data_IF_901141975202
#
_entry.id   IF_901141975202
#
_cell.length_a   1.000
_cell.length_b   1.000
_cell.length_c   1.000
_cell.angle_alpha   90.00
_cell.angle_beta   90.00
_cell.angle_gamma   90.00
#
_symmetry.space_group_name_H-M   'P 1'
#
loop_
_entity.id
_entity.type
_entity.pdbx_description
1 polymer ?
#
# COMPACT_ATOMS: atom_id res chain seq x y z
N UNK A 1 -11.33 31.48 -20.80
CA UNK A 1 -10.27 31.77 -19.30
C UNK A 1 -9.65 30.53 -18.66
N UNK A 2 -10.57 30.49 -17.93
CA UNK A 2 -10.55 29.25 -17.30
C UNK A 2 -10.04 27.56 -17.31
N UNK A 3 -10.58 27.17 -18.38
CA UNK A 3 -11.08 25.95 -19.60
C UNK A 3 -8.71 25.76 -19.81
N UNK A 4 -8.68 27.34 -20.45
CA UNK A 4 -7.43 27.15 -20.73
C UNK A 4 -6.22 27.29 -19.79
N UNK A 5 -6.47 27.91 -19.03
CA UNK A 5 -5.10 28.33 -17.93
C UNK A 5 -5.28 26.48 -16.88
N UNK A 6 -6.42 25.86 -16.88
CA UNK A 6 -6.24 24.40 -16.05
C UNK A 6 -5.53 23.50 -17.43
N UNK A 7 -6.14 23.51 -18.60
CA UNK A 7 -5.54 22.90 -19.48
C UNK A 7 -3.55 23.15 -19.33
N UNK A 8 -3.63 24.52 -19.58
CA UNK A 8 -2.09 24.71 -19.63
C UNK A 8 -1.43 24.88 -18.74
N UNK A 9 -1.56 25.23 -17.38
CA UNK A 9 -0.55 25.65 -15.94
C UNK A 9 -1.18 24.35 -14.80
N UNK A 10 -1.93 23.19 -15.14
CA UNK A 10 -2.71 22.17 -14.55
C UNK A 10 -2.10 20.66 -15.19
N UNK A 11 -3.15 20.39 -15.90
CA UNK A 11 -3.62 19.48 -16.76
C UNK A 11 -1.79 18.55 -17.82
N UNK A 12 -1.68 20.13 -18.35
CA UNK A 12 -0.48 19.84 -18.94
C UNK A 12 0.56 18.87 -18.65
N UNK A 13 0.99 19.72 -17.00
CA UNK A 13 2.53 19.94 -16.65
C UNK A 13 2.46 18.90 -15.94
N UNK A 14 0.75 18.26 -15.36
CA UNK A 14 1.00 17.32 -14.61
C UNK A 14 0.90 15.69 -15.17
N UNK A 15 0.15 16.05 -16.50
CA UNK A 15 0.21 14.36 -17.48
C UNK A 15 1.46 13.98 -18.26
N UNK A 16 2.00 15.45 -18.34
CA UNK A 16 3.54 15.56 -19.41
C UNK A 16 4.63 13.99 -18.84
N UNK A 17 4.73 13.71 -17.29
CA UNK A 17 5.70 13.07 -16.90
C UNK A 17 5.01 11.52 -16.92
N UNK A 18 3.70 10.93 -16.90
CA UNK A 18 3.19 9.95 -16.84
C UNK A 18 1.96 9.52 -17.75
N UNK A 19 1.31 10.59 -18.34
CA UNK A 19 0.39 10.32 -19.68
C UNK A 19 0.72 11.52 -20.50
N UNK A 20 1.00 11.23 -21.84
CA UNK A 20 1.36 12.06 -22.77
C UNK A 20 0.24 12.05 -23.26
N UNK A 21 -0.56 13.35 -23.47
CA UNK A 21 -1.72 14.05 -23.80
C UNK A 21 -1.78 14.11 -25.19
N UNK A 22 -2.69 12.82 -26.63
CA UNK A 22 -2.50 13.14 -27.53
C UNK A 22 -3.90 13.47 -28.21
N UNK A 23 -3.57 13.11 -29.57
CA UNK A 23 -4.93 14.11 -30.09
C UNK A 23 -6.69 12.98 -29.96
N UNK A 24 -6.37 12.31 -29.44
CA UNK A 24 -7.65 11.51 -29.22
C UNK A 24 -8.03 11.84 -27.59
N UNK A 25 -7.56 12.28 -26.60
CA UNK A 25 -7.41 12.69 -25.15
C UNK A 25 -8.50 13.64 -25.13
N UNK A 26 -9.87 13.40 -24.14
CA UNK A 26 -10.77 14.06 -23.67
C UNK A 26 -10.44 14.59 -22.65
N UNK A 27 -10.13 16.28 -22.70
CA UNK A 27 -9.86 16.62 -21.34
C UNK A 27 -11.32 17.55 -20.92
N UNK A 28 -12.20 16.98 -19.64
CA UNK A 28 -13.04 17.41 -19.19
C UNK A 28 -12.94 19.01 -17.80
N UNK A 29 -12.83 19.90 -17.78
CA UNK A 29 -13.00 21.04 -17.44
C UNK A 29 -13.87 21.68 -16.88
N UNK A 30 -14.46 21.17 -15.43
CA UNK A 30 -15.82 21.92 -15.04
C UNK A 30 -16.61 21.33 -16.05
N UNK A 31 -17.43 20.02 -16.14
CA UNK A 31 -18.14 19.58 -17.19
C UNK A 31 -19.83 19.90 -16.41
N UNK A 32 -19.70 20.24 -15.03
CA UNK A 32 -21.07 20.72 -14.90
C UNK A 32 -21.33 22.27 -14.19
N UNK A 33 -20.53 23.09 -15.20
CA UNK A 33 -20.64 24.54 -15.30
C UNK A 33 -20.04 25.05 -14.00
N UNK A 34 -20.42 25.99 -13.78
CA UNK A 34 -19.39 27.11 -12.64
C UNK A 34 -19.55 26.81 -11.34
N UNK A 35 -18.13 26.55 -10.43
CA UNK A 35 -18.41 25.77 -9.25
C UNK A 35 -17.36 27.14 -8.46
N UNK A 36 -18.56 27.87 -7.80
CA UNK A 36 -18.13 28.81 -7.21
C UNK A 36 -18.42 28.60 -5.77
N UNK A 37 -19.23 28.30 -5.59
CA UNK A 37 -19.36 27.48 -3.82
C UNK A 37 -18.65 26.39 -3.78
N UNK A 38 -17.82 26.67 -2.60
CA UNK A 38 -17.02 25.02 -2.78
C UNK A 38 -16.86 24.94 -0.76
N UNK A 39 -16.19 23.49 -0.66
CA UNK A 39 -15.93 23.52 0.21
C UNK A 39 -17.25 23.21 1.34
N UNK A 40 -16.57 22.83 2.88
CA UNK A 40 -17.83 22.52 3.66
C UNK A 40 -18.90 23.10 3.70
N UNK A 41 -19.24 23.97 3.29
CA UNK A 41 -20.34 25.13 3.02
C UNK A 41 -21.08 23.96 2.59
N UNK A 42 -21.13 23.25 0.87
CA UNK A 42 -21.69 22.52 0.14
C UNK A 42 -21.29 21.06 0.51
N UNK A 43 -20.43 20.15 0.72
CA UNK A 43 -20.37 18.71 1.00
C UNK A 43 -19.75 18.74 2.27
N UNK A 44 -20.27 18.06 3.26
CA UNK A 44 -19.77 17.85 4.82
C UNK A 44 -18.75 16.58 4.48
N UNK A 45 -17.47 16.99 4.53
CA UNK A 45 -16.58 16.26 5.24
C UNK A 45 -16.47 15.61 6.12
N UNK A 46 -16.10 13.91 6.17
CA UNK A 46 -15.97 12.90 7.10
C UNK A 46 -14.31 12.28 6.96
N UNK A 47 -14.01 12.29 8.64
CA UNK A 47 -12.49 11.44 8.22
C UNK A 47 -12.60 10.23 7.58
N UNK A 48 -11.37 9.44 6.82
CA UNK A 48 -11.82 8.30 6.38
C UNK A 48 -12.83 8.63 4.89
N UNK A 49 -13.14 9.33 4.54
CA UNK A 49 -13.99 8.72 3.24
C UNK A 49 -13.47 9.10 1.95
N UNK A 50 -12.20 8.64 2.24
CA UNK A 50 -11.04 9.09 0.81
C UNK A 50 -9.88 7.93 0.91
N UNK A 51 -10.25 6.39 1.01
CA UNK A 51 -9.75 5.70 1.31
C UNK A 51 -8.73 5.16 0.11
N UNK A 52 -9.64 4.78 -1.03
CA UNK A 52 -8.90 4.55 -2.25
C UNK A 52 -7.90 5.72 -3.06
N UNK A 53 -8.72 7.47 -2.44
CA UNK A 53 -7.35 8.16 -2.69
C UNK A 53 -6.09 8.35 -1.98
N UNK A 54 -6.42 7.81 -0.61
CA UNK A 54 -5.03 7.62 0.21
C UNK A 54 -4.21 6.68 -0.55
N UNK A 55 -4.80 5.72 -1.13
CA UNK A 55 -3.64 4.26 -1.45
C UNK A 55 -3.33 4.47 -2.99
N UNK A 56 -4.15 3.18 -3.51
CA UNK A 56 -3.76 3.05 -4.71
C UNK A 56 -4.69 3.14 -5.87
N UNK A 57 -5.59 3.98 -5.90
CA UNK A 57 -6.58 4.27 -6.83
C UNK A 57 -7.65 3.13 -7.37
N UNK A 58 -7.86 2.28 -6.73
CA UNK A 58 -8.30 1.31 -6.68
C UNK A 58 -7.74 -0.18 -7.83
N UNK A 59 -6.63 0.03 -7.88
CA UNK A 59 -5.63 -1.02 -8.49
C UNK A 59 -5.72 -2.20 -7.59
N UNK A 60 -6.05 -1.83 -6.35
CA UNK A 60 -5.46 -3.03 -5.45
C UNK A 60 -6.45 -3.16 -4.16
N UNK A 61 -6.53 -3.98 -3.55
CA UNK A 61 -7.21 -4.40 -3.06
C UNK A 61 -7.33 -3.44 -1.33
N UNK A 62 -8.08 -3.39 -0.14
CA UNK A 62 -7.92 -2.27 0.95
C UNK A 62 -8.75 -2.68 1.37
N UNK A 63 -8.14 -3.17 3.42
CA UNK A 63 -9.10 -3.81 4.15
C UNK A 63 -10.18 -2.44 5.23
N UNK A 64 -10.77 -1.62 4.34
CA UNK A 64 -11.49 -0.76 4.97
C UNK A 64 -10.96 0.30 6.08
N UNK A 65 -9.33 -0.02 6.16
CA UNK A 65 -9.39 0.50 7.82
C UNK A 65 -8.78 2.43 7.19
N UNK A 66 -9.50 3.34 7.56
CA UNK A 66 -9.16 5.07 7.74
C UNK A 66 -7.94 4.78 8.18
N UNK A 67 -6.82 5.57 7.42
CA UNK A 67 -5.41 6.36 8.78
C UNK A 67 -6.04 6.96 9.14
N UNK A 68 -5.99 8.31 8.56
CA UNK A 68 -6.29 9.92 9.14
C UNK A 68 -7.09 9.80 10.52
N UNK A 69 -6.57 10.30 12.06
CA UNK A 69 -7.32 10.57 13.12
C UNK A 69 -6.96 9.40 14.33
N UNK A 70 -6.08 8.26 13.54
CA UNK A 70 -5.53 6.79 14.17
C UNK A 70 -3.85 7.28 14.48
N UNK A 71 -3.80 6.87 16.12
CA UNK A 71 -2.04 7.10 16.56
C UNK A 71 -1.97 5.53 15.76
N UNK A 72 -0.63 5.38 16.08
CA UNK A 72 0.32 3.86 14.94
C UNK A 72 0.13 3.03 15.93
N UNK A 73 -0.58 2.71 17.09
CA UNK A 73 -0.95 1.72 17.72
C UNK A 73 -1.94 0.79 16.81
N UNK A 74 -2.96 1.43 15.77
CA UNK A 74 -4.44 1.33 15.41
C UNK A 74 -3.50 0.15 13.83
N UNK A 75 -3.18 -0.80 13.64
CA UNK A 75 -3.06 -1.49 13.03
C UNK A 75 -3.36 -1.25 11.62
N UNK A 76 -4.69 -0.87 11.47
CA UNK A 76 -5.14 -0.06 9.74
C UNK A 76 -4.43 0.97 9.50
N UNK A 77 -3.37 1.58 10.48
CA UNK A 77 -2.67 2.50 9.39
C UNK A 77 -0.98 2.02 9.55
N UNK A 78 -0.54 1.43 10.61
CA UNK A 78 1.12 1.07 11.04
C UNK A 78 1.34 -0.53 9.87
N UNK A 79 0.00 -1.28 9.85
CA UNK A 79 0.32 -2.78 9.50
C UNK A 79 0.15 -2.07 7.75
N UNK A 80 -0.39 -1.44 7.55
CA UNK A 80 -0.74 -0.71 6.16
C UNK A 80 0.86 0.00 5.76
N UNK A 81 1.76 0.83 6.32
CA UNK A 81 2.02 0.88 5.91
C UNK A 81 3.80 0.17 5.81
N UNK A 82 3.49 -1.00 7.06
CA UNK A 82 4.25 -2.62 6.57
C UNK A 82 4.22 -3.06 5.28
N UNK A 83 2.89 -3.39 4.93
CA UNK A 83 2.80 -4.31 4.05
C UNK A 83 2.82 -3.37 2.75
N UNK A 84 3.02 -2.01 2.92
CA UNK A 84 3.33 -1.29 1.46
C UNK A 84 5.04 -1.35 1.55
N UNK A 85 5.84 -1.16 2.69
CA UNK A 85 6.83 -1.38 2.35
C UNK A 85 7.42 -2.62 2.01
N UNK A 86 6.59 -3.98 2.29
CA UNK A 86 6.92 -5.55 1.80
C UNK A 86 6.58 -5.73 0.37
N UNK A 87 5.77 -5.11 0.13
CA UNK A 87 5.18 -5.12 -1.53
C UNK A 87 6.22 -4.39 -2.15
N UNK A 88 6.76 -3.14 -1.79
CA UNK A 88 7.82 -2.10 -2.31
C UNK A 88 8.94 -3.15 -2.25
N UNK A 89 9.34 -3.63 -1.34
CA UNK A 89 10.62 -4.07 -1.48
C UNK A 89 10.79 -5.34 -2.28
N UNK A 90 9.92 -5.88 -2.61
CA UNK A 90 9.28 -7.42 -3.28
C UNK A 90 9.73 -6.67 -4.88
N UNK A 91 9.08 -6.00 -5.54
CA UNK A 91 9.39 -5.34 -6.76
C UNK A 91 10.53 -4.39 -6.83
N UNK A 92 11.34 -3.63 -6.29
CA UNK A 92 12.54 -3.23 -6.34
C UNK A 92 13.58 -4.13 -5.94
N UNK A 93 13.66 -5.12 -5.30
CA UNK A 93 14.43 -6.49 -5.45
C UNK A 93 14.20 -7.41 -6.64
N UNK A 94 13.32 -6.74 -7.81
CA UNK A 94 13.04 -7.74 -8.91
C UNK A 94 12.52 -9.38 -9.10
N UNK A 95 11.67 -9.70 -7.83
CA UNK A 95 11.37 -10.74 -7.48
C UNK A 95 9.96 -10.81 -8.12
N UNK A 96 9.28 -9.84 -8.55
CA UNK A 96 7.82 -9.86 -9.04
C UNK A 96 7.81 -8.23 -9.84
N UNK A 97 7.22 -7.76 -11.04
CA UNK A 97 6.37 -6.53 -11.66
C UNK A 97 5.38 -6.37 -10.37
N UNK A 98 4.48 -6.82 -10.07
CA UNK A 98 3.53 -6.29 -9.67
C UNK A 98 3.31 -7.51 -8.28
N UNK A 99 3.23 -6.62 -6.98
CA UNK A 99 3.22 -7.29 -5.49
C UNK A 99 1.61 -7.01 -4.78
N UNK A 100 0.98 -7.90 -4.20
CA UNK A 100 -0.14 -7.22 -3.22
C UNK A 100 0.23 -8.60 -1.56
N UNK A 101 0.67 -7.56 -0.90
CA UNK A 101 0.71 -8.15 0.30
C UNK A 101 -1.11 -7.87 1.59
N UNK A 102 -1.26 -8.99 2.07
CA UNK A 102 -2.16 -9.17 2.99
C UNK A 102 -1.48 -9.31 4.18
N UNK A 103 -2.58 -8.42 5.55
CA UNK A 103 -2.24 -8.74 6.83
C UNK A 103 -3.15 -8.69 7.45
N UNK A 104 -3.60 -9.53 8.79
CA UNK A 104 -4.91 -9.59 9.41
C UNK A 104 -4.18 -9.54 10.71
N UNK A 105 -4.95 -8.99 11.77
CA UNK A 105 -4.81 -9.35 12.86
C UNK A 105 -6.01 -9.77 14.07
N UNK A 106 -5.97 -10.30 14.39
CA UNK A 106 -7.23 -10.44 16.00
C UNK A 106 -6.93 -9.28 17.46
N UNK A 107 -7.80 -8.48 17.67
CA UNK A 107 -7.46 -7.89 19.17
C UNK A 107 -7.25 -8.15 19.92
N UNK A 108 -6.22 -7.79 20.23
CA UNK A 108 -5.37 -8.15 21.50
C UNK A 108 -4.40 -9.64 21.06
N UNK A 109 -3.96 -9.82 20.17
CA UNK A 109 -2.93 -10.72 19.17
C UNK A 109 -2.16 -10.10 18.82
N UNK A 110 -0.40 -10.20 19.23
CA UNK A 110 0.55 -9.04 19.10
C UNK A 110 0.96 -9.07 17.32
N UNK A 111 0.91 -10.80 17.28
CA UNK A 111 1.51 -11.69 15.85
C UNK A 111 0.08 -12.01 15.07
N UNK A 112 0.36 -11.24 13.48
CA UNK A 112 -1.14 -11.65 12.80
C UNK A 112 -1.38 -12.95 13.08
N UNK A 113 -2.70 -12.79 12.52
CA UNK A 113 -3.58 -14.15 12.33
C UNK A 113 -3.54 -14.80 10.68
N UNK A 114 -3.32 -13.85 9.83
CA UNK A 114 -2.92 -13.85 8.62
C UNK A 114 -2.15 -13.24 7.75
N UNK A 115 -1.00 -13.88 7.03
CA UNK A 115 0.20 -12.83 6.18
C UNK A 115 0.43 -13.42 5.15
N UNK A 116 0.15 -12.71 3.67
CA UNK A 116 -0.29 -13.41 2.47
C UNK A 116 0.67 -12.74 1.84
N UNK A 117 1.83 -12.88 0.65
CA UNK A 117 2.02 -12.53 -0.31
C UNK A 117 1.58 -12.61 -1.54
N UNK A 118 1.05 -11.98 -3.21
CA UNK A 118 0.59 -12.49 -3.92
C UNK A 118 1.41 -11.63 -5.00
N UNK A 119 2.10 -12.12 -5.88
CA UNK A 119 2.63 -11.47 -6.76
C UNK A 119 1.84 -11.36 -7.98
N UNK A 120 0.51 -11.71 -8.08
CA UNK A 120 -0.83 -11.54 -9.36
C UNK A 120 0.17 -12.18 -10.44
N UNK A 121 0.76 -13.79 -10.17
CA UNK A 121 1.21 -14.30 -10.99
C UNK A 121 2.93 -13.86 -12.00
N UNK A 122 3.07 -12.46 -11.47
CA UNK A 122 4.32 -12.10 -11.87
C UNK A 122 5.43 -11.99 -11.31
N UNK A 123 5.33 -13.36 -10.13
CA UNK A 123 6.76 -13.29 -9.25
C UNK A 123 7.56 -14.32 -10.10
N UNK A 124 9.10 -14.19 -9.91
CA UNK A 124 9.74 -15.12 -10.53
C UNK A 124 10.04 -16.44 -9.65
N UNK A 125 9.30 -16.76 -8.10
CA UNK A 125 9.64 -17.74 -7.53
C UNK A 125 7.63 -17.73 -6.79
N UNK A 126 7.05 -18.68 -6.34
CA UNK A 126 6.04 -19.37 -5.81
C UNK A 126 5.89 -18.07 -4.45
N UNK A 127 4.89 -17.41 -4.59
CA UNK A 127 3.93 -16.71 -3.58
C UNK A 127 4.13 -16.99 -2.22
N UNK A 128 4.25 -18.96 -1.87
CA UNK A 128 4.25 -19.43 -0.71
C UNK A 128 5.86 -19.22 -0.19
N UNK A 129 6.83 -18.75 -0.88
CA UNK A 129 8.26 -18.97 -1.03
C UNK A 129 8.27 -17.52 -0.19
N UNK A 130 7.90 -16.87 -1.18
CA UNK A 130 8.25 -14.90 -1.09
C UNK A 130 7.40 -14.89 0.40
N UNK A 131 6.40 -15.39 0.71
CA UNK A 131 5.67 -15.27 2.06
C UNK A 131 6.58 -15.61 2.82
N UNK A 132 7.21 -16.53 2.85
CA UNK A 132 8.02 -16.94 4.21
C UNK A 132 9.16 -16.43 4.20
N UNK A 133 9.68 -16.20 3.14
CA UNK A 133 10.83 -14.90 3.00
C UNK A 133 10.82 -13.83 3.99
N UNK A 134 9.66 -13.12 3.56
CA UNK A 134 9.48 -12.01 3.79
C UNK A 134 8.60 -11.97 5.23
N UNK A 135 8.21 -13.01 5.81
CA UNK A 135 7.61 -13.26 7.39
C UNK A 135 9.38 -13.46 8.26
N UNK A 136 10.23 -13.74 7.77
CA UNK A 136 11.62 -13.71 8.29
C UNK A 136 12.43 -13.28 8.32
N UNK A 137 12.34 -11.64 7.69
CA UNK A 137 12.82 -10.58 7.10
C UNK A 137 11.81 -9.36 7.65
N UNK A 138 11.08 -9.26 7.95
CA UNK A 138 9.95 -8.32 8.64
C UNK A 138 9.44 -8.50 9.86
N UNK A 139 9.38 -7.55 10.34
CA UNK A 139 8.44 -7.53 11.63
C UNK A 139 7.03 -7.43 11.63
N UNK A 140 6.55 -8.13 11.80
CA UNK A 140 4.46 -8.25 11.87
C UNK A 140 3.94 -7.84 12.52
N UNK A 141 5.06 -7.23 13.95
CA UNK A 141 3.98 -7.19 15.30
C UNK A 141 3.97 -5.34 15.88
N UNK A 142 2.59 -5.12 15.92
CA UNK A 142 2.51 -3.58 16.58
C UNK A 142 3.53 -2.93 16.23
N UNK A 143 3.85 -3.06 17.76
CA UNK A 143 4.92 -2.44 18.39
C UNK A 143 6.68 -2.73 17.42
N UNK A 144 6.84 -3.34 16.82
CA UNK A 144 7.92 -3.38 16.50
C UNK A 144 7.91 -2.56 14.51
N UNK A 145 6.77 -2.79 14.14
CA UNK A 145 5.99 -2.19 13.09
C UNK A 145 6.60 -0.16 13.42
N UNK A 146 6.06 -0.19 14.25
CA UNK A 146 5.80 1.46 15.02
C UNK A 146 7.81 2.04 15.18
N UNK A 147 8.35 0.94 15.80
CA UNK A 147 9.76 1.08 15.73
C UNK A 147 10.81 0.98 14.66
N UNK A 148 10.45 -0.16 14.06
CA UNK A 148 11.18 0.31 12.48
C UNK A 148 10.79 1.44 11.38
N UNK A 149 9.45 1.71 11.62
CA UNK A 149 8.98 3.22 10.40
C UNK A 149 8.46 4.23 11.36
N UNK A 150 9.31 3.82 12.65
CA UNK A 150 9.83 5.50 13.70
C UNK A 150 8.39 6.30 13.48
N UNK A 151 7.31 5.68 13.80
CA UNK A 151 5.59 5.99 13.76
C UNK A 151 5.70 6.99 14.68
N UNK A 152 6.34 7.20 15.64
CA UNK A 152 6.02 8.26 16.61
C UNK A 152 6.35 9.81 16.09
N UNK A 153 7.33 9.72 15.70
CA UNK A 153 7.30 11.44 14.77
C UNK A 153 7.38 11.70 13.41
N UNK A 154 6.21 10.92 12.33
CA UNK A 154 6.31 11.55 11.33
C UNK A 154 5.15 12.27 11.26
N UNK A 155 5.14 13.65 10.08
CA UNK A 155 4.90 14.08 9.79
C UNK A 155 3.35 13.87 8.96
N UNK A 156 2.37 13.27 10.01
CA UNK A 156 0.90 13.04 9.28
C UNK A 156 -0.12 13.10 8.76
N UNK A 157 0.19 14.87 9.35
CA UNK A 157 -0.89 15.99 8.52
C UNK A 157 -0.37 16.08 6.92
N UNK A 158 1.25 16.10 6.70
CA UNK A 158 1.18 15.80 5.29
C UNK A 158 0.94 15.00 4.58
N UNK A 159 0.74 13.43 5.26
CA UNK A 159 0.49 12.36 4.41
C UNK A 159 -0.99 12.57 4.43
N UNK A 160 -2.26 13.74 5.02
CA UNK A 160 -3.38 13.34 5.06
C UNK A 160 -4.31 14.12 3.47
N UNK A 161 -3.16 14.53 2.11
CA UNK A 161 -3.70 14.66 1.17
C UNK A 161 -2.27 14.32 -0.34
N UNK A 162 -2.87 13.96 -1.31
CA UNK A 162 -1.93 13.68 -2.24
C UNK A 162 -1.28 12.41 -1.70
N UNK A 163 -2.24 11.70 -1.03
CA UNK A 163 -1.91 10.00 -1.00
C UNK A 163 -0.92 9.87 -0.08
N UNK A 164 -0.82 8.95 0.77
CA UNK A 164 -0.21 7.97 2.04
C UNK A 164 1.38 7.24 1.12
N UNK A 165 1.32 6.92 -0.26
CA UNK A 165 2.43 5.96 -0.84
C UNK A 165 2.72 7.22 -2.07
N UNK A 166 3.99 6.31 -2.32
CA UNK A 166 4.39 7.06 -3.92
C UNK A 166 5.34 8.19 -2.88
N UNK A 167 5.99 8.47 -2.05
CA UNK A 167 6.42 9.77 -1.72
C UNK A 167 7.91 9.42 -1.20
N UNK A 168 9.32 9.75 -0.90
CA UNK A 168 10.42 9.84 -1.23
C UNK A 168 10.70 9.52 0.81
N UNK A 169 10.01 10.06 1.13
CA UNK A 169 10.61 10.31 2.52
C UNK A 169 10.11 9.53 3.76
N UNK A 170 8.89 8.73 3.43
CA UNK A 170 8.07 8.11 4.51
C UNK A 170 8.85 7.02 4.63
N UNK A 171 9.23 6.45 6.02
CA UNK A 171 10.21 5.48 6.29
C UNK A 171 9.97 4.24 5.15
N UNK A 172 7.86 3.82 5.02
CA UNK A 172 7.91 2.39 4.10
C UNK A 172 7.51 2.67 2.77
N UNK A 173 8.69 3.85 2.45
CA UNK A 173 9.16 4.01 0.71
C UNK A 173 10.46 3.50 1.19
N UNK A 174 10.81 3.27 1.74
CA UNK A 174 12.37 3.13 1.77
C UNK A 174 12.83 1.54 1.95
N UNK A 175 13.28 0.88 0.62
CA UNK A 175 13.15 -0.41 0.53
C UNK A 175 14.57 -0.35 0.72
N UNK A 176 15.24 -0.24 0.23
CA UNK A 176 17.03 -0.07 0.62
C UNK A 176 17.65 -0.87 1.52
N UNK A 177 17.17 -0.82 2.70
CA UNK A 177 17.26 -1.56 3.95
C UNK A 177 17.01 -2.74 4.07
N UNK A 178 15.95 -3.40 3.29
CA UNK A 178 15.26 -4.00 3.45
C UNK A 178 16.05 -5.66 2.21
N UNK A 179 15.84 -4.78 0.91
CA UNK A 179 16.07 -5.49 0.12
C UNK A 179 17.73 -6.36 -0.21
N UNK A 180 18.37 -6.45 0.83
CA UNK A 180 20.06 -7.67 0.74
C UNK A 180 19.50 -8.58 1.93
N UNK A 181 18.49 -8.07 3.12
CA UNK A 181 18.35 -9.27 4.17
C UNK A 181 16.87 -9.95 3.30
N UNK A 182 16.54 -9.54 2.39
CA UNK A 182 15.46 -10.33 1.53
C UNK A 182 15.90 -11.34 0.92
N UNK A 183 16.97 -10.60 0.00
CA UNK A 183 17.99 -11.45 -1.16
C UNK A 183 18.47 -12.15 -0.28
N UNK A 184 19.35 -12.48 1.34
CA UNK A 184 19.65 -13.77 1.44
C UNK A 184 18.60 -14.58 1.85
N UNK A 185 17.37 -14.16 2.19
CA UNK A 185 16.60 -14.99 2.70
C UNK A 185 15.90 -16.42 1.90
N UNK A 186 15.80 -15.70 0.81
CA UNK A 186 15.10 -16.71 -0.19
C UNK A 186 16.26 -17.57 -0.99
N UNK A 187 18.01 -16.72 -1.18
CA UNK A 187 18.80 -17.21 -1.86
C UNK A 187 18.83 -19.20 -1.54
N UNK A 188 18.68 -19.06 -0.19
CA UNK A 188 19.18 -20.82 0.48
C UNK A 188 17.54 -21.93 -0.28
N UNK A 189 16.72 -21.23 0.05
CA UNK A 189 15.11 -21.94 -0.46
C UNK A 189 15.13 -21.92 -1.74
N UNK A 190 15.52 -21.58 -2.88
CA UNK A 190 15.52 -22.12 -4.24
C UNK A 190 16.58 -22.93 -4.52
N UNK A 191 17.16 -23.93 -4.02
CA UNK A 191 17.69 -25.09 -4.15
C UNK A 191 16.53 -26.44 -4.56
N UNK A 192 16.88 -26.84 -5.38
CA UNK A 192 15.87 -27.66 -6.38
C UNK A 192 15.51 -28.96 -5.07
N UNK A 193 15.70 -29.19 -3.59
CA UNK A 193 15.35 -30.15 -2.65
C UNK A 193 14.40 -29.30 -1.62
N UNK A 194 13.77 -28.22 -1.61
CA UNK A 194 12.47 -28.00 0.00
C UNK A 194 11.55 -28.86 -0.74
N UNK A 195 11.22 -30.14 -0.91
CA UNK A 195 9.96 -31.09 -0.69
C UNK A 195 9.23 -31.11 0.47
N UNK A 196 7.66 -30.10 0.17
CA UNK A 196 6.72 -30.70 1.26
C UNK A 196 6.82 -30.89 2.65
N UNK A 197 6.25 -29.36 3.46
CA UNK A 197 5.71 -29.46 4.44
C UNK A 197 4.14 -29.31 4.26
N UNK A 198 3.54 -30.32 4.65
CA UNK A 198 2.04 -30.61 4.52
C UNK A 198 1.45 -29.54 5.48
N UNK A 199 0.76 -28.91 5.52
CA UNK A 199 -0.39 -28.30 5.91
C UNK A 199 -1.68 -28.19 5.78
N UNK A 200 -2.77 -28.84 6.28
CA UNK A 200 -3.95 -29.13 5.86
C UNK A 200 -4.67 -27.61 5.86
N UNK A 201 -5.84 -27.65 4.70
CA UNK A 201 -6.54 -27.05 4.40
C UNK A 201 -7.94 -26.70 6.16
N UNK A 202 -7.86 -25.58 7.06
CA UNK A 202 -9.24 -25.64 7.68
C UNK A 202 -10.23 -24.90 6.84
N UNK A 203 -11.70 -25.88 6.95
CA UNK A 203 -12.55 -24.17 6.28
C UNK A 203 -13.03 -23.54 7.61
N UNK A 204 -13.01 -22.65 7.87
CA UNK A 204 -13.46 -21.54 8.58
C UNK A 204 -13.88 -19.91 8.01
N UNK A 205 -15.18 -19.84 8.15
CA UNK A 205 -15.31 -18.29 7.71
C UNK A 205 -15.12 -17.98 9.11
N UNK A 206 -14.23 -17.12 9.30
CA UNK A 206 -13.84 -15.99 10.57
C UNK A 206 -14.23 -14.52 9.74
N UNK A 207 -15.11 -13.88 10.91
CA UNK A 207 -15.66 -12.37 10.75
C UNK A 207 -14.21 -11.77 11.03
N UNK A 208 -12.97 -11.62 10.82
CA UNK A 208 -11.69 -10.89 10.08
C UNK A 208 -12.12 -9.16 10.27
N UNK A 209 -11.97 -8.61 11.10
CA UNK A 209 -12.17 -6.92 10.98
C UNK A 209 -10.34 -6.14 10.49
N UNK A 210 -10.72 -5.94 9.51
CA UNK A 210 -9.30 -5.72 9.21
C UNK A 210 -9.18 -6.39 7.53
N UNK A 211 -9.06 -6.24 6.79
CA UNK A 211 -8.14 -7.69 5.41
C UNK A 211 -7.14 -6.26 4.74
N UNK A 212 -6.56 -5.84 5.37
CA UNK A 212 -5.09 -4.85 4.53
C UNK A 212 -4.77 -5.27 3.58
N UNK A 213 -4.74 -5.37 2.12
CA UNK A 213 -4.44 -5.69 1.04
C UNK A 213 -3.96 -4.11 0.43
N UNK A 214 -2.33 -4.63 -0.13
CA UNK A 214 -1.96 -3.23 -0.58
C UNK A 214 -1.37 -3.64 -2.04
N UNK A 215 -1.88 -3.22 -3.43
CA UNK A 215 -1.04 -3.26 -4.33
C UNK A 215 0.29 -2.50 -4.53
N UNK A 216 1.27 -3.13 -4.94
CA UNK A 216 2.37 -2.05 -5.74
C UNK A 216 2.33 -2.88 -6.61
#
# INVERSE_FOLDING_TARGET
MLEREVRSLIVAPACQTYLPIDEHTEILVNPSGQFVEGGPRVDTGLTGRKLMVDTYGGLGSHGGGAFSGKDPSKVDRSAAYMARLIAHTIVDAGLAAECEVGISYAIGKADPVAFEVDTLGTGEYSDRILTAAARDVFVLRPAGIIDVLNLRTPRYRDLAVYGRVGRDWPRWEQTWRFERDLRKAWSPMSSPGFCGGLFRPLPFVLLCVGFLLVVV
#
